data_IF_442235277345
#
_entry.id   IF_442235277345
#
_cell.length_a   1.000
_cell.length_b   1.000
_cell.length_c   1.000
_cell.angle_alpha   90.00
_cell.angle_beta   90.00
_cell.angle_gamma   90.00
#
_symmetry.space_group_name_H-M   'P 1'
#
loop_
_entity.id
_entity.type
_entity.pdbx_description
1 polymer ?
#
# COMPACT_ATOMS: atom_id res chain seq x y z
N UNK A 1 16.53 -10.39 6.15
CA UNK A 1 15.61 -10.19 7.43
C UNK A 1 14.06 -10.69 7.13
N UNK A 2 14.08 -11.64 8.29
CA UNK A 2 12.54 -12.07 8.24
C UNK A 2 11.79 -11.16 9.07
N UNK A 3 10.65 -10.89 8.44
CA UNK A 3 9.95 -10.28 9.12
C UNK A 3 7.94 -11.04 9.90
N UNK A 4 7.40 -10.72 10.41
CA UNK A 4 6.04 -11.28 11.22
C UNK A 4 5.06 -9.82 10.59
N UNK A 5 4.16 -10.47 9.49
CA UNK A 5 2.97 -9.19 9.49
C UNK A 5 1.74 -9.87 10.49
N UNK A 6 1.65 -8.98 10.92
CA UNK A 6 0.28 -9.28 12.22
C UNK A 6 -0.64 -7.93 11.93
N UNK A 7 -2.11 -8.08 12.33
CA UNK A 7 -2.96 -6.84 12.55
C UNK A 7 -2.86 -5.81 13.29
N UNK A 8 -2.57 -4.49 12.48
CA UNK A 8 -2.61 -3.56 13.90
C UNK A 8 -3.20 -2.97 14.59
N UNK A 9 -3.01 -2.90 15.88
CA UNK A 9 -3.10 -2.52 17.11
C UNK A 9 -2.95 -1.05 17.06
N UNK A 10 -4.37 -0.39 18.06
CA UNK A 10 -4.01 1.29 18.35
C UNK A 10 -2.99 1.89 18.89
N UNK A 11 -2.13 1.46 19.49
CA UNK A 11 -0.91 1.61 19.92
C UNK A 11 0.17 1.96 18.55
N UNK A 12 0.06 1.19 17.78
CA UNK A 12 1.09 1.47 16.64
C UNK A 12 0.58 2.49 15.75
N UNK A 13 -0.52 3.31 15.96
CA UNK A 13 -0.97 4.54 14.81
C UNK A 13 -0.14 5.49 14.74
N UNK A 14 0.90 5.74 16.03
CA UNK A 14 1.89 6.75 15.77
C UNK A 14 3.36 6.50 14.86
N UNK A 15 3.22 5.10 14.70
CA UNK A 15 4.26 4.75 14.06
C UNK A 15 4.28 4.42 12.79
N UNK A 16 2.53 4.19 12.18
CA UNK A 16 2.33 4.28 10.95
C UNK A 16 1.78 5.33 10.46
N UNK A 17 2.07 6.59 11.41
CA UNK A 17 1.83 7.61 11.16
C UNK A 17 2.70 8.87 10.47
N UNK A 18 4.26 8.62 11.17
CA UNK A 18 5.54 8.46 11.22
C UNK A 18 6.15 8.15 9.63
N UNK A 19 5.85 6.79 9.62
CA UNK A 19 5.84 6.23 8.55
C UNK A 19 5.50 6.79 7.05
N UNK A 20 4.29 7.09 7.27
CA UNK A 20 4.09 8.04 6.20
C UNK A 20 4.18 9.28 6.11
N UNK A 21 4.76 9.84 6.92
CA UNK A 21 5.08 11.28 6.79
C UNK A 21 6.58 11.48 6.30
N UNK A 22 7.26 10.09 6.82
CA UNK A 22 8.78 9.83 6.43
C UNK A 22 8.71 9.06 4.62
N UNK A 23 7.82 8.74 4.60
CA UNK A 23 7.96 7.78 3.01
C UNK A 23 7.39 9.49 2.44
N UNK A 24 6.52 10.18 2.11
CA UNK A 24 6.19 11.55 1.38
C UNK A 24 7.13 12.32 1.80
N UNK A 25 7.94 12.48 2.74
CA UNK A 25 9.06 13.83 2.63
C UNK A 25 10.64 12.73 1.66
N UNK A 26 10.77 11.62 1.51
CA UNK A 26 11.44 10.97 0.54
C UNK A 26 11.20 11.37 -0.98
N UNK A 27 9.79 10.86 -0.83
CA UNK A 27 9.59 11.14 -2.71
C UNK A 27 9.33 12.77 -3.21
N UNK A 28 9.24 13.27 -1.98
CA UNK A 28 9.05 15.00 -1.95
C UNK A 28 10.47 15.76 -2.41
N UNK A 29 11.49 15.35 -1.49
CA UNK A 29 12.53 15.20 -1.45
C UNK A 29 13.39 14.58 -2.98
N UNK A 30 13.20 13.93 -4.14
CA UNK A 30 13.35 13.46 -5.44
C UNK A 30 12.69 14.01 -6.49
N UNK A 31 11.71 15.30 -5.84
CA UNK A 31 10.86 15.97 -6.93
C UNK A 31 9.85 15.04 -8.04
N UNK A 32 9.37 13.91 -6.74
CA UNK A 32 8.25 13.01 -7.52
C UNK A 32 7.06 13.39 -7.01
N UNK A 33 6.20 13.13 -7.22
CA UNK A 33 4.50 13.72 -7.16
C UNK A 33 4.27 12.64 -5.81
N UNK A 34 3.71 13.28 -4.63
CA UNK A 34 3.41 12.56 -3.60
C UNK A 34 2.18 12.19 -3.94
N UNK A 35 1.63 10.81 -3.48
CA UNK A 35 0.28 9.84 -3.81
C UNK A 35 -1.18 11.38 -3.29
N UNK A 36 -1.99 10.80 -4.20
CA UNK A 36 -3.09 11.54 -4.53
C UNK A 36 -4.11 11.17 -3.35
N UNK A 37 -4.36 10.64 -2.42
CA UNK A 37 -4.84 9.96 -1.42
C UNK A 37 -4.75 11.20 -0.07
N UNK A 38 -4.35 12.26 -0.26
CA UNK A 38 -3.86 13.79 0.70
C UNK A 38 -3.44 13.24 2.20
N UNK A 39 -3.67 14.28 3.15
CA UNK A 39 -3.50 14.02 4.30
C UNK A 39 -3.34 13.06 5.03
N UNK A 40 -2.80 12.22 5.99
CA UNK A 40 -3.12 11.18 6.57
C UNK A 40 -3.06 11.35 7.86
N UNK A 41 -4.12 11.52 8.81
CA UNK A 41 -3.90 11.90 10.23
C UNK A 41 -3.97 10.91 10.94
N UNK A 42 -3.98 11.07 12.72
CA UNK A 42 -3.48 10.08 13.85
C UNK A 42 -5.14 9.41 14.08
N UNK A 43 -5.93 10.30 13.94
CA UNK A 43 -7.66 10.23 13.80
C UNK A 43 -7.78 8.81 13.00
N UNK A 44 -7.45 9.48 11.80
CA UNK A 44 -8.06 8.27 10.63
C UNK A 44 -7.53 7.18 10.51
N UNK A 45 -6.04 7.10 10.71
CA UNK A 45 -5.38 5.49 11.30
C UNK A 45 -5.94 5.31 12.23
N UNK A 46 -5.86 5.86 13.65
CA UNK A 46 -7.12 4.96 14.37
C UNK A 46 -8.38 4.09 13.95
N UNK A 47 -9.02 4.80 13.32
CA UNK A 47 -10.46 4.27 12.74
C UNK A 47 -10.32 3.20 11.78
N UNK A 48 -9.12 3.60 11.00
CA UNK A 48 -8.73 2.20 9.90
C UNK A 48 -8.54 1.35 10.90
N UNK A 49 -7.54 1.29 11.42
CA UNK A 49 -6.68 0.00 12.66
C UNK A 49 -8.49 -0.55 12.97
N UNK A 50 -9.58 0.20 13.56
CA UNK A 50 -10.72 -0.06 14.29
C UNK A 50 -11.29 -1.30 13.44
N UNK A 51 -11.27 -0.56 11.94
CA UNK A 51 -12.14 -1.51 10.93
C UNK A 51 -10.99 -3.04 10.48
N UNK A 52 -9.72 -2.52 11.11
CA UNK A 52 -8.89 -4.37 10.90
C UNK A 52 -8.40 -3.71 8.82
N UNK A 53 -8.17 -2.73 8.79
CA UNK A 53 -7.53 -2.52 7.35
C UNK A 53 -6.12 -2.24 7.53
N UNK A 54 -5.29 -2.07 8.01
CA UNK A 54 -4.23 -1.72 8.49
C UNK A 54 -3.21 -3.31 8.87
N UNK A 55 -2.25 -3.34 8.42
CA UNK A 55 -1.32 -4.85 8.56
C UNK A 55 0.40 -3.86 9.12
N UNK A 56 0.55 -4.48 9.68
CA UNK A 56 2.39 -4.02 10.24
C UNK A 56 3.28 -4.89 10.29
N UNK A 57 4.34 -4.84 9.33
CA UNK A 57 5.41 -5.66 9.74
C UNK A 57 6.15 -5.70 11.05
N UNK A 58 6.73 -6.42 11.55
CA UNK A 58 7.50 -6.78 12.93
C UNK A 58 8.96 -7.27 12.85
N UNK A 59 9.76 -6.86 13.22
CA UNK A 59 10.88 -6.91 13.12
C UNK A 59 11.32 -7.03 14.87
N UNK A 60 11.78 -7.91 15.60
CA UNK A 60 12.29 -7.90 16.96
C UNK A 60 11.29 -6.88 17.84
N UNK A 61 9.62 -7.06 17.09
CA UNK A 61 8.91 -6.31 18.07
C UNK A 61 8.90 -4.98 17.77
N UNK A 62 9.69 -4.67 16.89
CA UNK A 62 10.06 -3.29 16.08
C UNK A 62 8.94 -2.50 14.94
N UNK A 63 8.07 -2.07 14.37
CA UNK A 63 7.18 -1.57 13.76
C UNK A 63 8.11 -1.28 12.63
N UNK A 64 7.82 -1.95 11.37
CA UNK A 64 9.18 -1.74 10.11
C UNK A 64 8.86 -1.54 8.51
N UNK A 65 7.35 -2.14 8.91
CA UNK A 65 6.95 -1.60 7.46
C UNK A 65 5.28 -1.51 7.69
N UNK A 66 4.31 -1.52 7.09
CA UNK A 66 2.78 -0.90 7.23
C UNK A 66 1.93 -1.25 5.83
N UNK A 67 0.87 -1.83 5.81
CA UNK A 67 0.12 -1.75 4.47
C UNK A 67 -1.28 -1.65 4.84
N UNK A 68 -1.92 -0.98 3.82
CA UNK A 68 -3.62 -1.10 4.12
C UNK A 68 -4.15 -1.67 3.17
N UNK A 69 -4.92 -2.66 3.40
CA UNK A 69 -5.83 -3.60 2.44
C UNK A 69 -7.50 -3.16 2.86
N UNK A 70 -8.14 -3.53 1.90
CA UNK A 70 -9.24 -3.10 1.61
C UNK A 70 -9.93 -4.31 0.70
N UNK A 71 -11.30 -4.10 1.10
CA UNK A 71 -12.00 -5.60 -0.02
C UNK A 71 -12.66 -4.24 -1.19
N UNK A 72 -12.95 -2.80 -0.88
CA UNK A 72 -12.98 -2.21 -1.93
C UNK A 72 -12.60 -0.79 -1.92
N UNK A 73 -12.19 -0.27 -3.08
CA UNK A 73 -11.25 0.89 -3.35
C UNK A 73 -11.74 1.96 -4.34
N UNK A 74 -13.96 2.50 -3.81
CA UNK A 74 -14.12 2.89 -4.85
C UNK A 74 -13.87 4.89 -5.19
N UNK A 75 -12.75 5.38 -4.54
CA UNK A 75 -12.54 6.19 -4.34
C UNK A 75 -11.19 6.37 -5.95
N UNK A 76 -10.86 5.56 -6.42
CA UNK A 76 -10.14 4.99 -7.13
C UNK A 76 -9.89 3.99 -8.18
N UNK A 77 -10.68 3.03 -7.65
CA UNK A 77 -11.33 1.50 -8.32
C UNK A 77 -12.63 1.77 -9.13
N UNK A 78 -12.88 1.53 -10.18
CA UNK A 78 -14.16 1.24 -10.87
C UNK A 78 -14.78 -0.35 -10.28
N UNK A 79 -15.91 0.25 -9.41
CA UNK A 79 -16.47 -1.58 -8.85
C UNK A 79 -16.91 -2.40 -10.25
N UNK A 80 -16.51 -3.94 -9.94
CA UNK A 80 -16.94 -4.41 -11.03
C UNK A 80 -17.02 -5.77 -10.08
N UNK A 81 -17.16 -7.18 -11.02
CA UNK A 81 -17.88 -8.75 -9.49
C UNK A 81 -16.42 -9.68 -10.00
N UNK A 82 -15.26 -8.83 -9.85
CA UNK A 82 -13.69 -9.39 -9.76
C UNK A 82 -13.88 -9.76 -8.22
N UNK A 83 -13.73 -10.41 -7.39
CA UNK A 83 -13.18 -10.45 -6.13
C UNK A 83 -11.70 -10.04 -6.25
N UNK A 84 -11.48 -8.61 -5.46
CA UNK A 84 -10.19 -8.35 -5.11
C UNK A 84 -9.92 -8.14 -4.05
N UNK A 85 -8.41 -7.96 -3.13
CA UNK A 85 -7.92 -7.26 -2.36
C UNK A 85 -7.12 -6.09 -3.29
N UNK A 86 -7.50 -4.92 -2.12
CA UNK A 86 -6.89 -2.96 -3.19
C UNK A 86 -6.34 -3.28 -1.90
N UNK A 87 -5.03 -3.12 -2.13
CA UNK A 87 -3.52 -2.65 -1.62
C UNK A 87 -3.56 -0.49 -1.42
N UNK A 88 -4.07 -0.28 -0.28
CA UNK A 88 -4.16 1.19 -0.52
C UNK A 88 -2.62 2.05 -0.25
N UNK A 89 -1.84 1.02 0.54
CA UNK A 89 -0.29 2.01 0.90
C UNK A 89 0.60 0.36 1.54
N UNK A 90 1.54 1.20 0.88
CA UNK A 90 2.20 -0.17 0.82
C UNK A 90 3.73 0.63 1.49
N UNK A 91 4.57 0.64 2.75
CA UNK A 91 5.47 1.22 3.27
C UNK A 91 5.91 0.86 4.15
N UNK A 92 7.69 1.14 4.14
CA UNK A 92 8.61 0.62 4.59
C UNK A 92 9.57 1.25 5.12
N UNK A 93 9.89 1.25 6.79
CA UNK A 93 10.66 2.24 7.28
C UNK A 93 11.89 2.01 6.66
N UNK A 94 12.79 3.25 6.10
CA UNK A 94 13.16 4.10 5.13
C UNK A 94 14.73 3.21 5.54
N UNK A 95 15.13 3.04 6.50
CA UNK A 95 15.88 2.41 7.55
C UNK A 95 16.24 1.12 6.96
N UNK A 96 15.34 0.57 6.71
CA UNK A 96 15.02 -1.16 6.35
C UNK A 96 14.76 -1.13 4.68
N UNK A 97 14.82 -0.51 4.20
CA UNK A 97 13.81 -0.25 2.51
C UNK A 97 14.80 -1.00 1.76
N UNK A 98 16.42 -1.52 2.05
CA UNK A 98 17.03 -2.35 1.06
C UNK A 98 16.60 -3.98 1.47
N UNK A 99 16.47 -3.76 2.71
CA UNK A 99 16.37 -5.58 3.09
C UNK A 99 14.96 -6.56 2.70
N UNK A 100 14.25 -6.00 1.12
CA UNK A 100 13.64 -7.04 0.64
C UNK A 100 12.31 -6.63 1.45
N UNK A 101 12.02 -5.92 2.31
CA UNK A 101 10.84 -5.96 3.28
C UNK A 101 9.52 -5.67 2.27
N UNK A 102 9.58 -4.99 1.07
CA UNK A 102 8.05 -4.39 0.09
C UNK A 102 7.61 -5.69 -0.60
N UNK A 103 8.38 -6.37 -0.59
CA UNK A 103 8.32 -8.06 -1.29
C UNK A 103 7.58 -9.05 -0.63
N UNK A 104 8.49 -8.77 0.34
CA UNK A 104 7.74 -10.16 1.87
C UNK A 104 6.34 -9.49 2.24
N UNK A 105 6.24 -7.65 2.37
CA UNK A 105 4.63 -7.63 2.02
C UNK A 105 4.05 -8.05 1.09
N UNK A 106 3.89 -7.48 -0.03
CA UNK A 106 3.52 -8.33 -0.82
C UNK A 106 3.16 -9.64 -1.18
N UNK A 107 4.04 -10.94 -1.27
CA UNK A 107 3.71 -12.19 -0.54
C UNK A 107 2.73 -12.39 0.76
N UNK A 108 2.85 -11.53 1.46
CA UNK A 108 1.67 -11.56 2.52
C UNK A 108 0.49 -11.14 2.27
N UNK A 109 0.32 -9.97 1.26
CA UNK A 109 -0.83 -9.75 0.35
C UNK A 109 -1.30 -10.73 -0.57
N UNK A 110 -0.83 -11.82 -1.39
CA UNK A 110 -0.96 -12.39 -1.98
C UNK A 110 -1.94 -13.52 -0.95
N UNK A 111 -1.10 -13.95 -0.84
CA UNK A 111 -1.52 -15.25 0.55
C UNK A 111 -3.16 -14.72 1.26
N UNK A 112 -2.88 -13.27 1.35
CA UNK A 112 -4.18 -12.91 2.21
C UNK A 112 -5.16 -13.11 1.08
N UNK A 113 -5.01 -12.39 0.40
CA UNK A 113 -6.13 -11.87 -1.01
C UNK A 113 -6.54 -13.40 -0.85
N UNK A 114 -5.67 -14.52 -1.09
CA UNK A 114 -6.29 -16.33 -1.15
C UNK A 114 -7.11 -16.64 -0.37
N UNK A 115 -6.57 -16.40 0.61
CA UNK A 115 -7.65 -16.89 2.29
C UNK A 115 -8.79 -15.93 2.18
N UNK A 116 -8.74 -14.66 1.23
CA UNK A 116 -10.37 -13.87 1.35
C UNK A 116 -11.19 -14.37 -0.16
N UNK A 117 -11.00 -15.42 -0.70
CA UNK A 117 -11.07 -16.08 -1.68
C UNK A 117 -11.00 -14.52 -3.34
N UNK A 118 -10.22 -14.21 -3.16
CA UNK A 118 -9.84 -13.11 -3.67
C UNK A 118 -8.84 -13.83 -5.17
N UNK A 119 -9.42 -12.95 -6.23
CA UNK A 119 -8.96 -13.90 -7.46
C UNK A 119 -7.52 -13.21 -8.47
N UNK A 120 -7.74 -11.95 -7.53
CA UNK A 120 -6.47 -10.72 -8.21
C UNK A 120 -5.95 -9.73 -6.76
N UNK A 121 -5.18 -9.44 -6.91
CA UNK A 121 -5.01 -7.85 -6.40
C UNK A 121 -4.34 -6.76 -6.91
N UNK A 122 -5.38 -5.47 -6.30
CA UNK A 122 -4.87 -4.41 -7.08
C UNK A 122 -4.73 -3.08 -6.26
N UNK A 123 -3.62 -2.57 -6.68
CA UNK A 123 -2.68 -1.14 -6.14
C UNK A 123 -3.01 -0.21 -7.29
N UNK A 124 -2.82 1.16 -6.85
CA UNK A 124 -2.61 1.80 -7.71
C UNK A 124 -0.91 3.08 -7.60
N UNK A 125 -0.60 3.34 -8.41
CA UNK A 125 0.91 4.17 -8.16
C UNK A 125 0.97 5.48 -9.06
N UNK A 126 1.21 6.89 -8.73
CA UNK A 126 1.64 8.13 -9.43
C UNK A 126 2.41 7.61 -10.67
N UNK A 127 1.39 7.99 -11.43
CA UNK A 127 1.42 7.71 -12.91
C UNK A 127 3.23 8.15 -13.35
N UNK A 128 3.49 9.45 -12.88
CA UNK A 128 4.61 9.89 -13.02
C UNK A 128 6.20 9.16 -12.68
N UNK A 129 5.56 8.00 -11.32
CA UNK A 129 6.79 7.14 -10.74
C UNK A 129 6.96 5.95 -11.39
N UNK A 130 8.03 6.33 -12.84
CA UNK A 130 8.39 4.99 -13.25
C UNK A 130 9.29 4.18 -12.76
N UNK A 131 9.92 4.32 -11.55
CA UNK A 131 10.96 3.69 -10.65
C UNK A 131 9.33 2.63 -10.13
N UNK A 132 8.91 3.18 -9.84
CA UNK A 132 7.60 2.20 -8.58
C UNK A 132 7.15 1.48 -9.63
N UNK A 133 6.57 1.88 -10.97
CA UNK A 133 5.52 1.03 -11.40
C UNK A 133 6.79 0.15 -12.02
N UNK A 134 7.68 -0.14 -11.96
CA UNK A 134 8.70 -0.96 -12.59
C UNK A 134 8.83 -2.08 -11.77
N UNK A 135 9.15 -1.79 -10.54
CA UNK A 135 8.77 -2.24 -8.99
C UNK A 135 8.26 -3.07 -9.21
N UNK A 136 6.31 -2.53 -9.41
CA UNK A 136 5.64 -3.14 -9.30
C UNK A 136 5.18 -4.54 -10.56
N UNK A 137 5.73 -3.86 -11.77
CA UNK A 137 6.23 -5.30 -13.01
C UNK A 137 6.81 -6.14 -12.30
N UNK A 138 8.41 -5.82 -11.70
CA UNK A 138 8.83 -7.29 -11.13
C UNK A 138 8.12 -8.33 -10.18
N UNK A 139 7.21 -7.27 -9.45
CA UNK A 139 6.37 -8.27 -8.69
C UNK A 139 5.48 -8.98 -9.24
N UNK A 140 5.01 -8.67 -10.61
CA UNK A 140 3.79 -9.52 -11.26
C UNK A 140 2.44 -9.04 -10.94
N UNK A 141 2.71 -7.75 -11.16
CA UNK A 141 1.81 -6.77 -11.42
C UNK A 141 1.58 -6.19 -13.01
N UNK A 142 0.57 -5.91 -13.60
CA UNK A 142 0.40 -5.07 -14.86
C UNK A 142 -0.46 -4.27 -14.93
N UNK A 143 -0.41 -2.96 -15.74
CA UNK A 143 -1.13 -2.17 -16.31
C UNK A 143 -2.27 -2.04 -16.47
N UNK A 144 -3.61 -2.01 -16.12
CA UNK A 144 -5.22 -1.99 -16.40
C UNK A 144 -6.00 -0.76 -16.35
N UNK A 145 -5.18 0.21 -16.31
CA UNK A 145 -6.01 1.20 -16.35
C UNK A 145 -5.46 2.50 -15.80
N UNK A 146 -5.69 3.90 -15.84
CA UNK A 146 -5.75 4.70 -14.97
C UNK A 146 -6.61 5.86 -14.49
N UNK A 147 -6.67 6.29 -13.96
CA UNK A 147 -7.39 7.46 -13.16
C UNK A 147 -6.89 9.30 -13.00
N UNK A 148 -7.43 9.85 -13.51
CA UNK A 148 -7.35 11.05 -13.38
C UNK A 148 -8.42 11.60 -12.42
N UNK A 149 -8.01 12.56 -11.45
CA UNK A 149 -9.23 13.07 -10.44
C UNK A 149 -9.56 14.69 -11.00
N UNK A 150 -10.86 14.93 -10.29
CA UNK A 150 -10.99 16.21 -10.56
C UNK A 150 -10.34 17.21 -9.69
N UNK A 151 -9.69 17.40 -9.16
CA UNK A 151 -8.97 18.08 -8.25
C UNK A 151 -7.83 17.93 -8.40
N UNK A 152 -6.42 18.89 -7.81
CA UNK A 152 -5.15 19.25 -8.40
C UNK A 152 -4.47 17.81 -8.09
N UNK A 153 -4.45 16.54 -8.10
CA UNK A 153 -3.88 15.35 -7.89
C UNK A 153 -3.16 15.08 -8.89
N UNK A 154 -2.23 14.07 -8.25
CA UNK A 154 -1.57 13.54 -9.72
C UNK A 154 -2.15 12.49 -10.05
N UNK A 155 -2.01 12.37 -11.23
CA UNK A 155 -3.01 11.08 -11.78
C UNK A 155 -2.54 9.47 -11.26
N UNK A 156 -3.26 8.48 -11.35
CA UNK A 156 -2.60 6.86 -10.50
C UNK A 156 -2.38 5.98 -12.40
N UNK A 157 -1.78 5.52 -12.44
CA UNK A 157 -1.92 4.07 -13.06
C UNK A 157 -2.61 3.09 -12.02
N UNK A 158 -3.63 2.08 -12.75
CA UNK A 158 -3.87 0.92 -12.14
C UNK A 158 -3.12 -0.28 -12.37
N UNK A 159 -2.92 -0.87 -11.26
CA UNK A 159 -1.96 -2.27 -11.46
C UNK A 159 -2.58 -3.68 -10.78
N UNK A 160 -3.13 -4.39 -11.82
CA UNK A 160 -3.29 -6.27 -10.97
C UNK A 160 -2.54 -7.03 -11.25
N UNK A 161 -2.83 -7.98 -9.97
CA UNK A 161 -1.75 -9.18 -10.31
C UNK A 161 -2.78 -10.22 -10.17
N UNK A 162 -2.50 -11.55 -11.10
CA UNK A 162 -3.74 -12.71 -10.99
C UNK A 162 -3.27 -13.35 -10.03
N UNK A 163 -3.97 -13.99 -9.40
CA UNK A 163 -3.72 -14.85 -8.08
C UNK A 163 -3.44 -16.55 -8.65
N UNK A 164 -3.75 -16.57 -9.87
CA UNK A 164 -3.52 -17.92 -10.88
C UNK A 164 -2.29 -18.63 -11.18
#
# INVERSE_FOLDING_TARGET
MAVTVERAVLEQAEDIVQMHWDAEDWILARELDAPARGEVSLADVREQIEFGEWRVALFAGIVVGALRVLRSDPDVWIEDDIPAAYVARVMTDRRHASAGLGAQLLRWVDEHARSQDASVVRLECVETNARLRDYYEEQGFFLVGRRDFDVEWPSVVLMEKSLH
#
